data_IF_934152348134
#
_entry.id   IF_934152348134
#
_cell.length_a   1.000
_cell.length_b   1.000
_cell.length_c   1.000
_cell.angle_alpha   90.00
_cell.angle_beta   90.00
_cell.angle_gamma   90.00
#
_symmetry.space_group_name_H-M   'P 1'
#
loop_
_entity.id
_entity.type
_entity.pdbx_description
1 polymer ?
#
# COMPACT_ATOMS: atom_id res chain seq x y z
N UNK A 1 1.32 6.55 -11.22
CA UNK A 1 0.18 6.79 -9.83
C UNK A 1 0.38 5.89 -9.91
N UNK A 2 0.27 5.22 -8.85
CA UNK A 2 0.21 4.02 -7.38
C UNK A 2 -0.79 3.19 -8.05
N UNK A 3 -0.54 2.02 -8.52
CA UNK A 3 -1.04 0.73 -8.73
C UNK A 3 -1.80 -0.13 -7.53
N UNK A 4 -1.68 0.70 -6.56
CA UNK A 4 -2.22 0.39 -5.25
C UNK A 4 -3.85 0.25 -5.34
N UNK A 5 -4.60 -0.89 -4.81
CA UNK A 5 -5.77 -1.09 -4.13
C UNK A 5 -6.08 -1.02 -2.88
N UNK A 6 -7.49 -0.23 -2.62
CA UNK A 6 -7.67 -0.45 -1.42
C UNK A 6 -8.84 -1.45 -0.89
N UNK A 7 -8.04 -2.63 -0.26
CA UNK A 7 -8.86 -3.78 0.51
C UNK A 7 -9.54 -3.63 1.57
N UNK A 8 -10.63 -3.09 1.62
CA UNK A 8 -11.33 -3.24 2.86
C UNK A 8 -11.48 -4.25 3.63
N UNK A 9 -11.27 -5.32 3.57
CA UNK A 9 -11.51 -6.90 4.07
C UNK A 9 -9.87 -6.99 4.83
N UNK A 10 -9.05 -6.55 4.68
CA UNK A 10 -7.51 -6.40 4.92
C UNK A 10 -7.41 -5.66 6.07
N UNK A 11 -6.46 -5.98 7.10
CA UNK A 11 -6.08 -4.53 7.76
C UNK A 11 -4.28 -4.01 7.83
N UNK A 12 -4.03 -2.86 8.17
CA UNK A 12 -2.69 -2.37 8.51
C UNK A 12 -1.82 -2.21 7.11
N UNK A 13 -0.96 -2.47 6.84
CA UNK A 13 -0.31 -2.26 5.40
C UNK A 13 -0.72 -3.15 4.36
N UNK A 14 -1.39 -4.20 4.89
CA UNK A 14 -1.66 -5.70 4.04
C UNK A 14 -3.13 -5.29 2.66
N UNK A 15 -3.61 -3.64 3.30
CA UNK A 15 -4.86 -3.12 2.94
C UNK A 15 -4.78 -2.52 1.28
N UNK A 16 -3.39 -2.24 0.84
CA UNK A 16 -2.32 -1.39 -0.09
C UNK A 16 -2.28 -2.79 -1.01
N UNK A 17 -2.82 -3.36 -2.01
CA UNK A 17 -2.28 -3.98 -2.97
C UNK A 17 -2.69 -4.29 -3.90
N UNK A 18 -1.69 -4.31 -4.97
CA UNK A 18 -1.88 -4.41 -6.60
C UNK A 18 -2.81 -5.11 -7.19
N UNK A 19 -3.46 -6.16 -6.39
CA UNK A 19 -4.55 -7.11 -6.55
C UNK A 19 -6.16 -6.00 -6.72
N UNK A 20 -7.07 -7.06 -7.47
CA UNK A 20 -8.26 -6.58 -7.48
C UNK A 20 -8.85 -6.92 -6.20
N UNK A 21 -9.73 -6.04 -5.51
CA UNK A 21 -10.46 -6.51 -4.16
C UNK A 21 -12.20 -7.50 -4.39
N UNK A 22 -11.38 -8.46 -3.34
CA UNK A 22 -12.61 -9.58 -4.04
C UNK A 22 -13.71 -8.99 -3.60
N UNK A 23 -14.52 -8.10 -3.18
CA UNK A 23 -15.68 -7.34 -3.15
C UNK A 23 -15.67 -6.92 -4.30
N UNK A 24 -14.78 -6.34 -5.11
CA UNK A 24 -15.08 -5.15 -6.40
C UNK A 24 -15.44 -6.51 -7.63
N UNK A 25 -14.56 -7.80 -7.52
CA UNK A 25 -14.54 -8.82 -8.58
C UNK A 25 -16.43 -9.14 -8.59
N UNK A 26 -16.66 -9.34 -7.41
CA UNK A 26 -18.19 -9.85 -6.54
C UNK A 26 -19.59 -9.09 -7.36
N UNK A 27 -18.62 -7.56 -7.32
CA UNK A 27 -19.85 -6.67 -7.67
C UNK A 27 -20.09 -6.45 -9.01
N UNK A 28 -18.66 -6.54 -9.56
CA UNK A 28 -18.57 -6.25 -11.38
C UNK A 28 -19.23 -7.48 -11.61
N UNK A 29 -19.30 -8.88 -11.51
CA UNK A 29 -19.86 -9.89 -12.23
C UNK A 29 -21.39 -9.50 -11.48
N UNK A 30 -21.56 -9.02 -10.44
CA UNK A 30 -23.58 -8.96 -10.82
C UNK A 30 -24.04 -8.48 -11.68
N UNK A 31 -22.96 -6.71 -11.68
CA UNK A 31 -23.68 -5.68 -13.04
C UNK A 31 -23.69 -6.28 -14.20
N UNK A 32 -22.05 -7.17 -14.69
CA UNK A 32 -22.21 -7.64 -15.86
C UNK A 32 -23.53 -9.05 -15.98
N UNK A 33 -23.93 -9.45 -15.18
CA UNK A 33 -24.98 -10.10 -15.32
C UNK A 33 -26.67 -9.66 -15.70
N UNK A 34 -26.54 -7.98 -15.27
CA UNK A 34 -27.48 -7.57 -15.77
C UNK A 34 -28.26 -7.14 -14.13
N UNK A 35 -27.74 -7.58 -13.30
CA UNK A 35 -28.65 -7.19 -11.60
C UNK A 35 -28.13 -5.79 -11.58
N UNK A 36 -29.20 -4.74 -11.01
CA UNK A 36 -29.68 -3.62 -10.77
C UNK A 36 -28.64 -3.44 -9.60
N UNK A 37 -27.18 -3.25 -9.83
CA UNK A 37 -26.92 -2.80 -8.17
C UNK A 37 -26.71 -1.50 -8.10
N UNK A 38 -27.68 -0.86 -7.12
CA UNK A 38 -27.65 0.46 -6.65
C UNK A 38 -25.67 0.74 -5.67
N UNK A 39 -25.31 1.64 -6.89
CA UNK A 39 -23.74 1.86 -6.34
C UNK A 39 -23.52 3.20 -5.60
N UNK A 40 -22.93 3.61 -4.78
CA UNK A 40 -22.86 5.10 -4.56
C UNK A 40 -21.80 5.97 -5.26
N UNK A 41 -20.86 5.22 -6.23
CA UNK A 41 -20.25 5.61 -6.78
C UNK A 41 -20.51 4.82 -8.74
N UNK A 42 -20.41 6.17 -9.76
CA UNK A 42 -20.58 5.51 -11.14
C UNK A 42 -19.62 4.45 -11.26
N UNK A 43 -20.09 3.57 -11.79
CA UNK A 43 -19.28 2.44 -12.59
C UNK A 43 -18.00 2.98 -13.43
N UNK A 44 -17.99 4.02 -14.09
CA UNK A 44 -16.68 4.87 -14.91
C UNK A 44 -15.63 4.99 -13.70
N UNK A 45 -15.99 4.98 -12.64
CA UNK A 45 -15.20 5.43 -11.77
C UNK A 45 -14.77 4.70 -10.82
N UNK A 46 -14.91 3.46 -11.07
CA UNK A 46 -14.34 2.33 -10.13
C UNK A 46 -13.28 1.68 -10.52
N UNK A 47 -12.66 1.80 -11.57
CA UNK A 47 -11.12 1.74 -12.42
C UNK A 47 -10.14 2.92 -11.83
N UNK A 48 -11.27 3.90 -10.85
CA UNK A 48 -9.86 5.15 -10.64
C UNK A 48 -9.57 5.02 -9.41
N UNK A 49 -8.53 4.72 -8.91
CA UNK A 49 -7.53 5.03 -7.53
C UNK A 49 -8.52 5.55 -6.31
N UNK A 50 -8.88 5.38 -5.39
CA UNK A 50 -9.75 6.13 -4.28
C UNK A 50 -9.05 7.12 -3.20
N UNK A 51 -9.69 7.71 -3.22
CA UNK A 51 -9.13 9.05 -2.13
C UNK A 51 -7.97 8.36 -1.47
N UNK A 52 -7.78 7.42 -0.44
CA UNK A 52 -6.83 6.53 0.35
C UNK A 52 -5.74 6.90 -0.83
N UNK A 53 -5.60 6.06 -1.75
CA UNK A 53 -4.49 5.51 -2.66
C UNK A 53 -4.19 6.73 -3.05
N UNK A 54 -4.94 7.82 -3.35
CA UNK A 54 -4.80 9.05 -4.17
C UNK A 54 -3.40 9.78 -2.54
N UNK A 55 -4.42 10.03 -1.89
CA UNK A 55 -3.46 10.03 -0.54
C UNK A 55 -2.46 9.99 0.17
N UNK A 56 -2.42 8.32 -0.65
CA UNK A 56 -1.26 7.86 -0.37
C UNK A 56 0.28 8.27 -1.21
N UNK A 57 -0.29 8.91 -2.18
CA UNK A 57 0.69 8.58 -3.53
C UNK A 57 1.06 9.83 -3.04
N UNK A 58 0.46 11.03 -2.76
CA UNK A 58 0.88 12.14 -2.38
C UNK A 58 1.61 12.02 -1.04
N UNK A 59 1.20 11.48 -0.13
CA UNK A 59 2.46 11.48 0.98
C UNK A 59 3.88 10.64 0.20
N UNK A 60 3.97 9.74 -0.52
CA UNK A 60 4.78 9.35 -0.61
C UNK A 60 6.03 10.19 -1.86
N UNK A 61 5.04 11.01 -2.87
CA UNK A 61 5.58 12.04 -3.39
C UNK A 61 6.40 13.15 -2.47
N UNK A 62 5.74 13.75 -1.41
CA UNK A 62 6.63 14.68 -0.38
C UNK A 62 7.37 13.92 -0.06
N UNK A 63 7.26 12.80 0.90
CA UNK A 63 8.49 11.83 1.28
C UNK A 63 9.93 12.12 0.39
N UNK A 64 9.41 12.01 -0.77
CA UNK A 64 10.83 11.65 -1.76
C UNK A 64 11.44 12.95 -1.89
N UNK A 65 10.48 14.12 -2.02
CA UNK A 65 10.83 14.88 -2.07
C UNK A 65 11.75 15.61 -0.71
N UNK A 66 11.35 15.86 0.71
CA UNK A 66 11.53 16.00 1.34
C UNK A 66 12.89 15.10 1.77
N UNK A 67 13.28 14.26 1.55
CA UNK A 67 14.63 13.53 2.11
C UNK A 67 15.12 13.36 0.58
N UNK A 68 15.33 13.61 -0.65
CA UNK A 68 16.27 12.90 -1.75
C UNK A 68 17.45 13.33 -1.55
N UNK A 69 18.05 14.18 -0.57
CA UNK A 69 19.52 14.05 -0.47
C UNK A 69 19.61 13.00 0.44
N UNK A 70 18.71 12.57 1.33
CA UNK A 70 19.41 11.07 1.91
C UNK A 70 19.20 10.08 1.01
N UNK A 71 18.25 9.94 -0.11
CA UNK A 71 18.20 8.63 -0.91
C UNK A 71 19.12 8.78 -1.73
N UNK A 72 19.30 10.04 -2.30
CA UNK A 72 20.63 9.78 -3.03
C UNK A 72 21.99 9.72 -2.39
N UNK A 73 22.34 9.95 -1.39
CA UNK A 73 23.56 9.30 -0.74
C UNK A 73 23.39 8.21 -0.22
N UNK A 74 22.12 7.63 -0.25
CA UNK A 74 22.23 5.93 0.42
C UNK A 74 22.15 5.21 -1.22
N UNK A 75 21.81 5.75 -2.52
CA UNK A 75 21.96 5.05 -4.01
C UNK A 75 23.72 5.52 -4.41
N UNK A 76 24.13 6.36 -3.82
CA UNK A 76 25.55 6.59 -4.25
C UNK A 76 26.81 5.36 -3.31
N UNK A 77 26.05 5.92 -2.35
CA UNK A 77 27.08 5.39 -1.00
C UNK A 77 26.90 4.17 -0.20
N UNK A 78 26.08 3.95 -0.10
CA UNK A 78 25.77 3.17 1.23
C UNK A 78 24.18 2.19 0.26
N UNK A 79 24.68 1.62 -0.68
CA UNK A 79 24.22 0.23 -1.46
C UNK A 79 24.02 -1.17 -0.71
N UNK A 80 25.36 -1.31 0.10
CA UNK A 80 25.08 -2.48 1.15
C UNK A 80 24.17 -2.44 1.94
N UNK A 81 23.77 -1.29 2.45
CA UNK A 81 22.79 -1.33 3.17
C UNK A 81 21.19 -1.43 3.04
N UNK A 82 20.60 -2.14 3.58
CA UNK A 82 19.32 -2.22 3.25
C UNK A 82 18.14 -1.07 3.19
N UNK A 83 17.56 -0.36 2.07
CA UNK A 83 16.79 0.31 1.82
C UNK A 83 15.41 1.01 3.16
N UNK A 84 15.06 0.00 3.24
CA UNK A 84 14.06 -0.28 4.50
C UNK A 84 14.41 0.30 5.68
N UNK A 85 16.18 -0.01 6.10
CA UNK A 85 16.51 -0.28 7.09
C UNK A 85 17.36 1.38 7.46
N UNK A 86 17.88 1.90 6.35
CA UNK A 86 19.05 3.14 6.27
C UNK A 86 17.33 4.35 6.29
N UNK A 87 16.38 3.85 5.21
CA UNK A 87 15.54 4.94 4.97
C UNK A 87 14.59 5.33 6.22
N UNK A 88 13.88 4.06 6.03
CA UNK A 88 12.41 4.20 7.05
C UNK A 88 12.82 4.29 8.44
N UNK A 89 13.82 3.32 8.63
CA UNK A 89 14.04 3.10 10.13
C UNK A 89 14.84 4.33 10.57
N UNK A 90 15.96 4.37 10.21
CA UNK A 90 16.55 5.45 10.95
C UNK A 90 16.44 7.09 10.67
N UNK A 91 15.38 7.28 9.32
CA UNK A 91 15.23 8.55 9.13
C UNK A 91 14.08 8.99 9.09
N UNK A 92 13.19 8.28 8.77
CA UNK A 92 11.60 8.59 8.47
C UNK A 92 10.70 8.34 9.53
N UNK A 93 11.16 7.02 9.90
CA UNK A 93 10.24 6.73 11.27
C UNK A 93 10.44 7.05 12.61
N UNK A 94 9.57 6.96 13.73
CA UNK A 94 9.67 7.41 14.88
C UNK A 94 10.14 6.11 15.51
N UNK A 95 10.76 5.71 16.72
CA UNK A 95 11.28 4.81 17.44
C UNK A 95 9.82 3.75 17.75
N UNK A 96 8.37 4.34 17.77
CA UNK A 96 7.41 4.43 18.39
C UNK A 96 6.75 3.38 17.19
N UNK A 97 7.14 3.89 16.16
CA UNK A 97 6.33 3.82 15.06
C UNK A 97 6.89 2.46 14.20
N UNK A 98 8.23 1.92 14.45
CA UNK A 98 8.95 1.39 14.07
C UNK A 98 8.48 -0.43 13.30
N UNK A 99 7.49 -0.38 14.70
CA UNK A 99 6.60 -1.76 14.80
C UNK A 99 6.03 -2.08 13.12
N UNK A 100 5.47 -1.21 12.30
CA UNK A 100 5.13 -1.35 11.15
C UNK A 100 5.93 -1.85 9.95
N UNK A 101 7.06 -1.69 10.24
CA UNK A 101 8.04 -2.37 8.96
C UNK A 101 8.51 -4.11 9.49
N UNK A 102 7.77 -4.85 10.40
CA UNK A 102 7.53 -5.69 10.63
C UNK A 102 6.59 -6.57 10.43
N UNK A 103 5.48 -5.50 10.00
CA UNK A 103 4.84 -6.26 9.46
C UNK A 103 4.04 -6.30 7.89
N UNK A 104 4.34 -7.91 7.32
CA UNK A 104 3.30 -8.51 6.58
C UNK A 104 4.10 -9.95 6.08
N UNK A 105 4.84 -10.01 6.19
CA UNK A 105 5.83 -11.35 5.48
C UNK A 105 5.63 -11.59 7.05
N UNK A 106 5.92 -11.48 8.03
CA UNK A 106 6.35 -12.34 9.28
C UNK A 106 5.80 -13.02 10.56
N UNK A 107 4.13 -12.64 10.13
CA UNK A 107 2.97 -13.08 10.83
C UNK A 107 2.18 -14.12 10.43
N UNK A 108 2.40 -14.79 8.67
CA UNK A 108 2.02 -15.76 8.12
C UNK A 108 2.77 -16.89 8.49
N UNK A 109 4.14 -17.12 8.69
CA UNK A 109 4.89 -18.55 8.73
C UNK A 109 5.72 -18.45 9.70
N UNK A 110 4.40 -18.13 10.75
CA UNK A 110 4.31 -18.85 12.74
C UNK A 110 3.63 -19.29 12.95
N UNK A 111 2.93 -20.15 11.79
CA UNK A 111 1.99 -21.20 11.69
C UNK A 111 1.85 -22.26 10.95
N UNK A 112 3.34 -22.66 11.06
CA UNK A 112 3.60 -24.27 10.85
C UNK A 112 4.45 -24.84 11.17
N UNK A 113 4.49 -25.76 11.99
CA UNK A 113 5.77 -25.74 12.91
C UNK A 113 5.70 -26.12 14.43
N UNK A 114 4.90 -26.60 15.47
CA UNK A 114 5.18 -27.65 16.82
C UNK A 114 3.26 -27.83 16.70
#
# INVERSE_FOLDING_TARGET
>A
MLLYKLHTERSGLSRFDKGTPQTYRSLKALVNRGVDVKLDVPFEMWDQPSVEITSLYKQCVNMISDFEDELEDWFYHHQDDDLLRYFCRERVLKKSDQGCLLGSYWLDDSQDGA
#
